data_IF_536744862780
#
_entry.id   IF_536744862780
#
_cell.length_a   1.000
_cell.length_b   1.000
_cell.length_c   1.000
_cell.angle_alpha   90.00
_cell.angle_beta   90.00
_cell.angle_gamma   90.00
#
_symmetry.space_group_name_H-M   'P 1'
#
loop_
_entity.id
_entity.type
_entity.pdbx_description
1 polymer ?
#
# COMPACT_ATOMS: atom_id res chain seq x y z
N UNK A 1 20.17 -14.81 2.43
CA UNK A 1 20.11 -13.38 1.40
C UNK A 1 18.45 -13.46 1.47
N UNK A 2 18.33 -12.61 2.04
CA UNK A 2 16.43 -12.18 2.54
C UNK A 2 16.33 -11.47 1.18
N UNK A 3 14.96 -12.01 0.63
CA UNK A 3 14.58 -10.95 -0.74
C UNK A 3 13.56 -10.02 0.17
N UNK A 4 13.48 -8.80 -0.75
CA UNK A 4 12.69 -7.80 -0.38
C UNK A 4 11.19 -8.28 -0.99
N UNK A 5 10.21 -7.85 -0.87
CA UNK A 5 9.31 -7.99 -1.96
C UNK A 5 8.04 -6.78 -1.70
N UNK A 6 7.63 -6.22 -2.17
CA UNK A 6 6.82 -4.80 -2.37
C UNK A 6 5.36 -5.27 -2.95
N UNK A 7 4.52 -5.32 -2.24
CA UNK A 7 3.32 -5.84 -2.48
C UNK A 7 2.21 -4.48 -2.33
N UNK A 8 1.67 -4.17 -3.62
CA UNK A 8 0.82 -3.07 -3.42
C UNK A 8 -0.42 -3.68 -3.27
N UNK A 9 -1.60 -3.07 -2.39
CA UNK A 9 -2.88 -3.27 -2.15
C UNK A 9 -3.65 -1.85 -2.53
N UNK A 10 -4.99 -2.54 -2.42
CA UNK A 10 -5.72 -1.52 -2.90
C UNK A 10 -7.43 -2.39 -2.53
N UNK A 11 -7.19 -2.99 -1.44
CA UNK A 11 -8.56 -3.24 -1.19
C UNK A 11 -9.33 -4.07 -1.90
N UNK A 12 -8.69 -4.27 -3.25
CA UNK A 12 -9.96 -4.93 -4.37
C UNK A 12 -9.85 -6.79 -3.83
N UNK A 13 -10.64 -7.03 -4.43
CA UNK A 13 -10.75 -8.70 -4.94
C UNK A 13 -9.46 -9.39 -5.41
N UNK A 14 -8.92 -9.00 -6.48
CA UNK A 14 -7.53 -8.83 -6.78
C UNK A 14 -6.39 -8.83 -6.10
N UNK A 15 -6.15 -7.67 -5.16
CA UNK A 15 -5.56 -7.30 -4.23
C UNK A 15 -5.74 -8.60 -3.44
N UNK A 16 -6.52 -9.00 -2.90
CA UNK A 16 -6.74 -9.80 -1.30
C UNK A 16 -6.13 -11.40 -2.24
N UNK A 17 -6.74 -12.05 -3.40
CA UNK A 17 -5.97 -12.86 -3.87
C UNK A 17 -4.46 -13.02 -3.71
N UNK A 18 -3.59 -11.67 -4.42
CA UNK A 18 -2.84 -10.98 -4.36
C UNK A 18 -1.74 -11.53 -2.94
N UNK A 19 -2.24 -10.58 -1.77
CA UNK A 19 -2.14 -11.18 -0.48
C UNK A 19 -2.11 -12.65 0.20
N UNK A 20 -2.64 -13.19 -0.42
CA UNK A 20 -2.95 -14.89 -0.20
C UNK A 20 -1.57 -15.50 -0.84
N UNK A 21 -1.51 -15.17 -1.72
CA UNK A 21 -0.26 -15.48 -2.89
C UNK A 21 1.22 -15.29 -1.99
N UNK A 22 0.80 -13.93 -1.40
CA UNK A 22 2.49 -12.94 -0.74
C UNK A 22 2.59 -14.12 0.42
N UNK A 23 1.28 -14.16 0.98
CA UNK A 23 1.45 -15.14 2.32
C UNK A 23 2.18 -16.12 2.64
N UNK A 24 1.39 -17.38 1.43
CA UNK A 24 2.13 -18.62 0.99
C UNK A 24 3.56 -18.27 0.67
N UNK A 25 3.96 -17.40 -0.04
CA UNK A 25 5.23 -17.29 -0.68
C UNK A 25 6.09 -17.02 0.43
N UNK A 26 5.85 -15.94 1.40
CA UNK A 26 7.02 -15.45 2.47
C UNK A 26 6.99 -16.45 3.70
N UNK A 27 6.10 -17.45 3.81
CA UNK A 27 5.72 -18.83 4.50
C UNK A 27 6.81 -20.05 4.07
N UNK A 28 7.06 -19.98 3.09
CA UNK A 28 7.75 -20.95 2.11
C UNK A 28 9.54 -20.44 1.90
N UNK A 29 9.71 -18.81 1.90
CA UNK A 29 10.67 -18.37 1.29
C UNK A 29 10.92 -17.43 2.46
N UNK A 30 12.46 -17.07 3.23
CA UNK A 30 12.96 -16.21 3.98
C UNK A 30 12.62 -14.82 3.32
N UNK A 31 11.46 -14.38 3.22
CA UNK A 31 11.28 -12.58 2.57
C UNK A 31 11.30 -12.15 3.86
N UNK A 32 11.32 -10.58 3.31
CA UNK A 32 10.67 -9.49 3.94
C UNK A 32 9.74 -8.94 3.01
N UNK A 33 8.81 -8.33 3.25
CA UNK A 33 7.74 -8.12 2.81
C UNK A 33 7.20 -6.38 3.56
N UNK A 34 7.21 -5.88 2.06
CA UNK A 34 6.28 -4.38 2.24
C UNK A 34 4.89 -4.26 1.59
N UNK A 35 4.10 -3.65 2.78
CA UNK A 35 2.93 -3.90 2.00
C UNK A 35 2.79 -2.18 1.85
N UNK A 36 2.76 -2.02 0.46
CA UNK A 36 2.20 -0.40 -0.51
C UNK A 36 0.85 -0.05 -0.48
N UNK A 37 0.29 0.98 0.28
CA UNK A 37 -0.97 1.94 -0.65
C UNK A 37 -0.53 3.04 -1.13
N UNK A 38 -0.95 3.24 -2.24
CA UNK A 38 -1.13 4.52 -3.18
C UNK A 38 -2.06 5.51 -3.05
N UNK A 39 -2.03 6.73 -2.55
CA UNK A 39 -2.97 7.45 -2.44
C UNK A 39 -3.13 8.16 -3.80
N UNK A 40 -3.97 8.03 -4.48
CA UNK A 40 -3.50 9.36 -6.13
C UNK A 40 -4.76 10.72 -5.31
N UNK A 41 -2.92 11.40 -6.13
CA UNK A 41 -4.00 12.81 -5.84
C UNK A 41 -5.19 13.22 -6.66
N UNK A 42 -6.09 14.04 -5.93
CA UNK A 42 -7.32 14.21 -6.85
C UNK A 42 -6.68 15.56 -7.75
N UNK A 43 -7.10 15.79 -8.57
CA UNK A 43 -7.00 16.69 -9.66
C UNK A 43 -8.16 17.58 -9.63
N UNK A 44 -8.94 17.53 -8.65
CA UNK A 44 -10.34 18.23 -8.85
C UNK A 44 -10.66 18.79 -8.00
N UNK A 45 -10.14 20.34 -8.33
CA UNK A 45 -10.27 21.92 -7.56
C UNK A 45 -11.68 21.81 -8.45
N UNK A 46 -12.91 21.84 -7.68
CA UNK A 46 -14.06 22.83 -8.07
C UNK A 46 -13.37 23.86 -6.41
N UNK A 47 -13.56 25.08 -6.94
CA UNK A 47 -13.32 26.14 -6.03
C UNK A 47 -14.16 26.10 -4.98
N UNK A 48 -15.54 25.90 -5.15
CA UNK A 48 -16.67 26.02 -4.70
C UNK A 48 -16.47 24.76 -3.29
N UNK A 49 -15.85 23.64 -3.79
CA UNK A 49 -15.57 22.47 -2.60
C UNK A 49 -14.28 22.60 -2.37
N UNK A 50 -13.61 23.02 -1.86
CA UNK A 50 -12.05 23.47 -1.43
C UNK A 50 -12.35 23.26 -0.69
N UNK A 51 -13.02 23.04 0.33
CA UNK A 51 -13.27 22.39 1.63
C UNK A 51 -13.28 21.14 1.89
N UNK A 52 -13.78 20.82 0.90
CA UNK A 52 -14.56 19.42 0.79
C UNK A 52 -13.50 18.20 0.31
N UNK A 53 -12.48 18.79 0.01
CA UNK A 53 -10.89 18.30 -0.56
C UNK A 53 -10.16 18.34 0.57
N UNK A 54 -10.20 18.91 1.10
CA UNK A 54 -9.45 18.46 2.52
C UNK A 54 -9.80 17.23 3.08
N UNK A 55 -11.01 17.55 3.59
CA UNK A 55 -11.83 16.60 4.14
C UNK A 55 -11.68 14.62 3.39
N UNK A 56 -11.63 14.78 2.16
CA UNK A 56 -12.12 13.68 1.02
C UNK A 56 -10.16 13.32 1.25
N UNK A 57 -9.36 14.01 1.15
CA UNK A 57 -7.71 13.88 1.05
C UNK A 57 -7.68 12.74 2.32
N UNK A 58 -8.27 13.42 3.40
CA UNK A 58 -8.42 12.84 4.85
C UNK A 58 -8.87 11.63 5.09
N UNK A 59 -10.48 11.49 4.43
CA UNK A 59 -10.93 9.96 4.60
C UNK A 59 -10.36 9.07 3.59
N UNK A 60 -9.59 9.62 2.47
CA UNK A 60 -8.56 9.11 1.39
C UNK A 60 -7.39 8.12 2.29
N UNK A 61 -6.95 9.02 3.30
CA UNK A 61 -6.00 8.19 3.98
C UNK A 61 -6.48 7.37 5.37
N UNK A 62 -7.36 7.94 5.98
CA UNK A 62 -7.74 7.17 7.05
C UNK A 62 -8.29 5.58 6.05
N UNK A 63 -8.90 5.85 4.64
CA UNK A 63 -9.57 4.34 4.44
C UNK A 63 -8.08 3.42 4.45
N UNK A 64 -7.10 4.13 3.38
CA UNK A 64 -5.89 3.37 2.78
C UNK A 64 -4.75 2.93 4.25
N UNK A 65 -5.13 3.96 5.05
CA UNK A 65 -4.25 2.93 6.42
C UNK A 65 -4.79 2.01 7.03
N UNK A 66 -6.67 1.65 6.93
CA UNK A 66 -7.35 0.47 7.30
C UNK A 66 -7.20 -0.42 6.61
N UNK A 67 -6.98 -0.42 4.91
CA UNK A 67 -6.44 -1.37 4.39
C UNK A 67 -5.44 -1.64 4.51
N UNK A 68 -4.57 -0.89 5.13
CA UNK A 68 -2.81 -1.53 5.13
C UNK A 68 -2.89 -2.19 6.66
N UNK A 69 -3.36 -1.71 7.52
CA UNK A 69 -3.63 -2.44 9.02
C UNK A 69 -4.15 -3.67 8.91
N UNK A 70 -5.27 -3.97 7.89
CA UNK A 70 -5.92 -5.10 7.85
C UNK A 70 -5.33 -6.24 7.52
N UNK A 71 -4.50 -5.67 6.60
CA UNK A 71 -3.55 -6.83 5.51
C UNK A 71 -2.40 -6.67 6.65
N UNK A 72 -1.78 -6.05 6.85
CA UNK A 72 -0.92 -6.36 8.33
C UNK A 72 -1.40 -7.95 9.04
N UNK A 73 -2.14 -6.99 9.45
CA UNK A 73 -2.83 -8.41 10.73
C UNK A 73 -3.69 -10.22 9.58
N UNK A 74 -3.74 -9.80 8.68
CA UNK A 74 -3.93 -10.83 8.01
C UNK A 74 -2.30 -12.06 8.08
N UNK A 75 -1.33 -10.90 7.46
CA UNK A 75 0.05 -11.53 7.56
C UNK A 75 0.10 -12.20 8.98
N UNK A 76 -0.28 -10.93 10.29
CA UNK A 76 0.54 -11.80 11.60
C UNK A 76 -0.03 -12.60 11.99
N UNK A 77 -1.60 -13.01 11.47
CA UNK A 77 -2.34 -14.07 12.06
C UNK A 77 -2.16 -15.89 11.03
N UNK A 78 -1.04 -15.35 9.78
CA UNK A 78 -0.26 -16.34 9.49
C UNK A 78 1.33 -16.46 10.00
N UNK A 79 1.89 -15.54 10.68
CA UNK A 79 2.88 -15.93 11.24
C UNK A 79 3.76 -15.21 10.82
N UNK A 80 3.97 -14.19 9.94
CA UNK A 80 4.83 -12.99 8.97
C UNK A 80 4.25 -11.81 9.41
N UNK A 81 5.96 -11.53 9.61
CA UNK A 81 5.82 -9.99 10.17
C UNK A 81 6.29 -9.23 8.74
N UNK A 82 5.23 -7.93 8.43
CA UNK A 82 5.41 -7.45 7.59
C UNK A 82 5.42 -5.72 7.73
N UNK A 83 6.45 -4.76 6.95
CA UNK A 83 6.03 -3.45 7.12
C UNK A 83 4.52 -2.83 6.37
N UNK A 84 4.47 -1.71 6.58
CA UNK A 84 3.21 -1.25 6.06
C UNK A 84 3.94 0.38 5.57
N UNK A 85 3.17 0.68 4.01
CA UNK A 85 3.49 2.06 4.16
C UNK A 85 2.71 2.56 3.14
N UNK A 86 2.09 3.97 3.70
CA UNK A 86 1.20 4.68 2.59
C UNK A 86 1.77 5.57 1.72
N UNK A 87 1.63 5.57 0.12
CA UNK A 87 2.67 6.45 -0.50
C UNK A 87 1.40 7.30 -0.90
N UNK A 88 2.23 8.79 -1.42
CA UNK A 88 1.27 9.55 -2.54
C UNK A 88 1.65 9.68 -3.08
N UNK A 89 0.93 10.00 -4.73
CA UNK A 89 1.43 10.23 -6.31
C UNK A 89 2.24 11.54 -6.19
N UNK A 90 1.69 12.64 -5.18
CA UNK A 90 2.37 13.47 -5.92
C UNK A 90 2.77 14.70 -7.08
N UNK A 91 1.88 14.45 -7.94
CA UNK A 91 1.75 14.64 -9.74
C UNK A 91 2.51 13.70 -10.05
N UNK A 92 3.24 12.41 -9.72
CA UNK A 92 3.45 10.86 -10.23
C UNK A 92 2.62 10.57 -11.02
N UNK A 93 2.81 9.42 -11.84
CA UNK A 93 1.96 8.18 -11.39
C UNK A 93 1.88 6.89 -10.66
N UNK A 94 1.00 6.28 -10.61
CA UNK A 94 1.05 5.35 -9.16
C UNK A 94 2.03 4.27 -9.57
N UNK A 95 2.44 3.88 -10.99
CA UNK A 95 3.57 2.62 -11.08
C UNK A 95 5.07 3.39 -10.97
N UNK A 96 5.17 5.07 -11.05
CA UNK A 96 6.44 5.56 -10.92
C UNK A 96 7.16 5.52 -8.91
N UNK A 97 5.41 5.77 -8.55
CA UNK A 97 6.07 5.81 -6.89
C UNK A 97 6.11 4.53 -6.65
N UNK A 98 5.73 3.44 -6.94
CA UNK A 98 5.84 2.28 -6.47
C UNK A 98 7.33 1.83 -6.74
N UNK A 99 7.95 2.11 -8.19
CA UNK A 99 9.28 1.54 -8.64
C UNK A 99 9.68 2.47 -7.24
N UNK A 100 9.90 3.81 -7.19
CA UNK A 100 10.92 4.39 -6.27
C UNK A 100 10.69 4.00 -5.21
N UNK A 101 9.26 3.51 -4.32
CA UNK A 101 9.56 2.73 -3.38
C UNK A 101 10.58 1.59 -3.46
N UNK A 102 10.11 0.47 -4.26
CA UNK A 102 11.19 -0.47 -4.65
C UNK A 102 12.85 -0.21 -4.17
N UNK A 103 13.30 0.97 -4.89
CA UNK A 103 14.48 1.15 -5.20
C UNK A 103 14.37 1.50 -4.15
N UNK A 104 14.40 2.51 -3.45
CA UNK A 104 14.39 3.14 -1.82
C UNK A 104 14.68 2.04 -0.74
N UNK A 105 13.50 1.05 -0.53
CA UNK A 105 13.68 -0.31 0.28
C UNK A 105 14.83 -1.06 -0.12
N UNK A 106 15.42 -1.09 -1.34
CA UNK A 106 16.24 -2.07 -1.53
C UNK A 106 17.68 -1.05 -1.54
N UNK A 107 17.85 -0.03 -0.70
CA UNK A 107 19.05 0.75 -0.70
C UNK A 107 19.46 0.34 1.05
#
# INVERSE_FOLDING_TARGET
MYQRILVPIDGSATSERALDEAIKFAQQQNSRIELVHVLEDIWYFDNENYLNYAELVQTMRYSGEKILAQAQNKFLQAGVMVDIRLLETQGERVANVIINEAKNSLA
#
